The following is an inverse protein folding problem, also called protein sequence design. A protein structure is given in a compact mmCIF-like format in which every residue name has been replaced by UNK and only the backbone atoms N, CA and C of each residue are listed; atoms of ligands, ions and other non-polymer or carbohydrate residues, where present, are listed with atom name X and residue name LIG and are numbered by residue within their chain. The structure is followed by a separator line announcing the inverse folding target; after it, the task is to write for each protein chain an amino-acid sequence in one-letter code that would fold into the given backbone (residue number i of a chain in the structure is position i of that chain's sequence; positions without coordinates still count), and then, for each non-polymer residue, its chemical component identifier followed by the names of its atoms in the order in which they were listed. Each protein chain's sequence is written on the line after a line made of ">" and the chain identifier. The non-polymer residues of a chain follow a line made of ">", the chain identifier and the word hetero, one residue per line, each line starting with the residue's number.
data_IF_105620165743
#
_entry.id   IF_105620165743
#
_cell.length_a   1.000
_cell.length_b   1.000
_cell.length_c   1.000
_cell.angle_alpha   90.00
_cell.angle_beta   90.00
_cell.angle_gamma   90.00
#
_symmetry.space_group_name_H-M   'P 1'
#
loop_
_entity.id
_entity.type
_entity.pdbx_description
1 polymer ?
#
# COMPACT_ATOMS: atom_id res chain seq x y z
N UNK A 1 -0.46 -8.13 -10.97
CA UNK A 1 -0.93 -9.08 -9.29
C UNK A 1 0.10 -9.40 -9.22
N UNK A 2 0.39 -8.97 -7.72
CA UNK A 2 1.61 -8.90 -6.68
C UNK A 2 1.16 -9.72 -5.27
N UNK A 3 2.64 -10.67 -5.10
CA UNK A 3 1.95 -11.84 -3.92
C UNK A 3 3.40 -10.68 -2.57
N UNK A 4 3.18 -11.04 -1.84
CA UNK A 4 3.95 -10.40 -0.21
C UNK A 4 3.73 -10.74 0.52
N UNK A 5 4.76 -11.36 1.55
CA UNK A 5 4.81 -11.74 3.05
C UNK A 5 5.39 -11.16 3.83
N UNK A 6 4.56 -11.14 4.97
CA UNK A 6 5.37 -10.70 6.38
C UNK A 6 5.82 -12.22 7.45
N UNK A 7 6.87 -12.84 7.01
CA UNK A 7 7.33 -14.26 7.78
C UNK A 7 7.24 -13.82 8.86
N UNK A 8 7.13 -13.11 10.06
CA UNK A 8 7.29 -12.47 11.17
C UNK A 8 6.16 -12.56 11.87
N UNK A 9 4.96 -12.51 11.08
CA UNK A 9 3.67 -12.32 12.08
C UNK A 9 3.02 -13.36 11.01
N UNK A 10 3.13 -14.35 9.59
CA UNK A 10 2.47 -14.71 9.19
C UNK A 10 1.93 -14.19 7.87
N UNK A 11 1.62 -12.94 8.00
CA UNK A 11 0.98 -12.01 7.02
C UNK A 11 1.54 -12.76 5.44
N UNK A 12 0.20 -12.94 4.61
CA UNK A 12 0.12 -12.75 3.27
C UNK A 12 -0.29 -11.94 2.76
N UNK A 13 0.11 -11.17 1.58
CA UNK A 13 -1.04 -10.75 0.97
C UNK A 13 -0.85 -10.57 -0.61
N UNK A 14 -2.03 -11.16 -1.13
CA UNK A 14 -1.89 -10.99 -2.80
C UNK A 14 -2.95 -9.91 -3.67
N UNK A 15 -1.83 -8.71 -3.94
CA UNK A 15 -2.71 -7.86 -4.63
C UNK A 15 -2.81 -7.81 -5.89
N UNK A 16 -4.13 -7.61 -6.33
CA UNK A 16 -3.90 -7.18 -7.67
C UNK A 16 -4.71 -5.84 -7.99
N UNK A 17 -4.03 -4.89 -8.69
CA UNK A 17 -4.62 -3.47 -9.22
C UNK A 17 -4.41 -3.69 -10.96
N UNK A 18 -5.93 -2.47 -11.11
CA UNK A 18 -5.86 -2.48 -12.59
C UNK A 18 -5.74 -0.88 -12.70
N UNK A 19 -4.81 -0.50 -13.75
CA UNK A 19 -4.99 1.00 -14.01
C UNK A 19 -5.12 1.25 -15.55
N UNK A 20 -5.91 2.20 -15.84
CA UNK A 20 -6.68 3.22 -16.57
C UNK A 20 -5.29 4.44 -16.95
N UNK A 21 -4.62 4.13 -18.03
CA UNK A 21 -3.50 5.22 -17.95
C UNK A 21 -2.88 5.00 -16.83
N UNK A 22 -2.46 6.73 -15.87
CA UNK A 22 -2.01 6.44 -14.49
C UNK A 22 -2.65 6.34 -13.36
N UNK A 23 -4.01 6.23 -13.83
CA UNK A 23 -4.90 5.67 -12.64
C UNK A 23 -5.64 4.76 -12.16
N UNK A 24 -5.65 4.50 -10.49
CA UNK A 24 -5.87 3.01 -9.96
C UNK A 24 -7.35 2.80 -10.57
N UNK A 25 -7.76 2.36 -11.66
CA UNK A 25 -9.18 2.02 -11.84
C UNK A 25 -9.44 0.98 -10.88
N UNK A 26 -9.37 -0.08 -10.70
CA UNK A 26 -9.47 -0.79 -9.50
C UNK A 26 -8.60 -1.83 -8.03
N UNK A 27 -8.90 -2.01 -7.51
CA UNK A 27 -7.96 -2.36 -6.50
C UNK A 27 -8.23 -3.42 -5.51
N UNK A 28 -8.40 -4.37 -5.68
CA UNK A 28 -8.25 -6.04 -4.54
C UNK A 28 -7.41 -6.38 -3.63
N UNK A 29 -7.80 -7.27 -2.71
CA UNK A 29 -6.65 -7.89 -1.91
C UNK A 29 -7.46 -9.21 -1.51
N UNK A 30 -6.60 -10.29 -1.64
CA UNK A 30 -7.31 -11.36 -0.78
C UNK A 30 -5.92 -11.92 -0.04
N UNK A 31 -5.79 -12.82 0.87
CA UNK A 31 -4.88 -13.59 1.27
C UNK A 31 -5.03 -13.68 3.43
N UNK A 32 -4.28 -14.15 3.98
CA UNK A 32 -4.48 -14.12 5.33
C UNK A 32 -3.77 -13.24 6.01
N UNK A 33 -3.81 -12.35 7.29
CA UNK A 33 -2.68 -11.92 8.29
C UNK A 33 -3.39 -11.86 9.69
N UNK A 34 -3.00 -11.01 10.61
CA UNK A 34 -3.12 -10.17 11.52
C UNK A 34 -4.26 -9.23 11.01
N UNK A 35 -4.68 -9.06 12.27
CA UNK A 35 -5.99 -7.99 12.19
C UNK A 35 -4.84 -6.59 11.80
N UNK A 36 -4.23 -6.42 12.10
CA UNK A 36 -3.52 -4.74 11.48
C UNK A 36 -3.17 -5.32 10.56
N UNK A 37 -2.59 -6.39 9.27
CA UNK A 37 -2.45 -6.19 8.55
C UNK A 37 -3.89 -6.14 7.43
N UNK A 38 -4.60 -6.61 7.70
CA UNK A 38 -5.88 -6.99 7.42
C UNK A 38 -6.64 -5.75 7.13
N UNK A 39 -6.54 -4.98 8.39
CA UNK A 39 -7.43 -3.30 8.46
C UNK A 39 -6.30 -2.49 7.61
N UNK A 40 -5.05 -2.56 7.82
CA UNK A 40 -4.44 -1.85 6.83
C UNK A 40 -4.55 -1.80 5.13
N UNK A 41 -4.68 -3.56 4.64
CA UNK A 41 -5.02 -3.52 3.43
C UNK A 41 -6.38 -2.95 2.92
N UNK A 42 -7.37 -3.28 3.75
CA UNK A 42 -8.98 -2.48 3.17
C UNK A 42 -8.74 -0.80 3.45
N UNK A 43 -7.89 -0.65 4.50
CA UNK A 43 -8.28 1.24 4.18
C UNK A 43 -7.57 1.80 3.49
N UNK A 44 -5.93 1.17 2.86
CA UNK A 44 -5.01 1.65 1.72
C UNK A 44 -6.32 1.07 0.45
N UNK A 45 -6.67 0.14 0.00
CA UNK A 45 -7.93 0.04 -1.27
C UNK A 45 -8.73 1.71 -1.01
N UNK A 46 -9.09 1.52 -0.55
CA UNK A 46 -10.30 3.21 -0.27
C UNK A 46 -9.54 3.87 -0.51
N UNK A 47 -8.65 4.35 0.14
CA UNK A 47 -7.13 5.58 0.19
C UNK A 47 -6.64 6.05 -1.38
N UNK A 48 -6.53 4.79 -1.37
CA UNK A 48 -5.72 5.01 -2.95
C UNK A 48 -6.08 4.86 -4.69
N UNK A 49 -7.50 4.23 -4.55
CA UNK A 49 -8.58 4.00 -5.61
C UNK A 49 -9.22 5.32 -5.92
N UNK A 50 -8.92 5.59 -7.49
CA UNK A 50 -8.91 6.47 -8.50
C UNK A 50 -7.86 7.61 -8.03
N UNK A 51 -6.72 7.21 -7.72
CA UNK A 51 -5.55 8.04 -7.24
C UNK A 51 -4.29 7.96 -8.67
N UNK A 52 -3.57 8.41 -8.87
CA UNK A 52 -2.75 8.29 -10.11
C UNK A 52 -1.91 7.46 -9.36
N UNK A 53 -0.71 6.88 -10.19
CA UNK A 53 0.48 5.75 -9.50
C UNK A 53 1.47 6.91 -8.44
N UNK A 54 1.83 8.15 -8.90
CA UNK A 54 2.51 9.06 -8.36
C UNK A 54 1.72 9.83 -6.74
N UNK A 55 0.45 9.85 -6.93
CA UNK A 55 -0.20 9.87 -5.63
C UNK A 55 -0.19 8.81 -4.65
N UNK A 56 -0.51 7.40 -5.27
CA UNK A 56 -0.44 6.24 -4.37
C UNK A 56 0.80 6.14 -4.01
N UNK A 57 2.12 6.23 -4.67
CA UNK A 57 3.87 6.37 -3.58
C UNK A 57 3.58 7.28 -2.71
N UNK A 58 2.92 8.38 -3.16
CA UNK A 58 2.92 9.85 -2.03
C UNK A 58 2.37 9.10 -0.88
N UNK A 59 1.15 8.75 -0.92
CA UNK A 59 0.19 7.65 0.12
C UNK A 59 0.85 6.77 1.07
N UNK A 60 1.63 5.54 0.31
CA UNK A 60 2.55 5.09 1.00
C UNK A 60 3.43 4.98 1.50
N UNK A 61 4.48 6.26 1.31
CA UNK A 61 5.26 6.64 1.85
C UNK A 61 5.18 7.81 3.46
N UNK A 62 3.80 8.74 3.26
CA UNK A 62 3.53 8.99 4.28
C UNK A 62 2.48 7.95 5.39
N UNK A 63 2.37 7.15 4.55
CA UNK A 63 1.48 5.84 5.81
C UNK A 63 3.05 5.48 6.02
N UNK A 64 4.53 5.27 5.52
CA UNK A 64 5.27 4.52 6.49
C UNK A 64 5.75 5.39 7.41
N UNK A 65 6.18 6.84 7.09
CA UNK A 65 6.97 7.76 7.57
C UNK A 65 5.81 8.13 8.99
N UNK A 66 4.35 7.95 9.11
CA UNK A 66 4.13 7.84 10.31
C UNK A 66 3.66 6.74 11.07
N UNK A 67 3.66 5.42 10.18
CA UNK A 67 3.57 4.54 11.43
C UNK A 67 5.00 3.94 12.06
N UNK A 68 5.94 4.51 11.75
CA UNK A 68 7.48 4.73 12.11
C UNK A 68 7.88 6.01 13.44
N UNK A 69 6.81 6.43 13.36
CA UNK A 69 6.73 7.81 14.36
C UNK A 69 7.15 9.07 13.61
N UNK A 70 7.27 9.36 12.86
CA UNK A 70 7.43 10.57 11.90
C UNK A 70 6.59 11.63 11.89
N UNK A 71 6.05 12.54 12.01
CA UNK A 71 4.95 13.38 11.74
C UNK A 71 5.21 14.00 10.39
N UNK A 72 3.95 13.87 9.51
CA UNK A 72 4.04 14.65 8.34
C UNK A 72 2.65 15.15 8.25
N UNK A 73 2.48 16.39 7.56
CA UNK A 73 1.50 17.12 7.81
C UNK A 73 0.64 17.04 7.07
N UNK A 74 1.07 16.31 5.72
CA UNK A 74 -0.27 15.40 4.94
C UNK A 74 -0.87 14.39 5.40
N UNK A 75 -0.55 13.68 6.65
CA UNK A 75 -0.99 12.84 7.15
C UNK A 75 -2.88 12.81 6.68
N UNK A 76 -3.17 13.49 7.24
CA UNK A 76 -4.70 13.69 6.39
C UNK A 76 -5.48 13.10 5.21
N UNK A 77 -4.78 12.97 4.61
CA UNK A 77 -4.31 12.87 3.32
C UNK A 77 -4.66 11.06 2.90
N UNK A 78 -4.64 10.06 3.63
CA UNK A 78 -4.26 8.84 4.48
C UNK A 78 -6.15 8.19 4.93
N UNK A 79 -6.50 9.01 4.37
CA UNK A 79 -7.97 8.87 4.81
C UNK A 79 -7.99 8.06 6.31
N UNK A 80 -9.30 6.97 6.41
CA UNK A 80 -8.86 6.46 7.28
C UNK A 80 -7.79 4.96 8.09
N UNK A 81 -6.72 5.15 7.08
CA UNK A 81 -5.36 4.47 7.77
C UNK A 81 -4.71 5.45 8.50
N UNK A 82 -4.95 6.94 8.74
CA UNK A 82 -4.68 7.79 9.52
C UNK A 82 -4.79 6.65 11.21
N UNK A 83 -5.68 5.92 11.17
CA UNK A 83 -6.01 5.48 12.65
C UNK A 83 -5.17 4.14 12.80
N UNK A 84 -4.17 4.04 11.92
CA UNK A 84 -3.04 3.34 12.05
C UNK A 84 -1.91 4.61 12.98
N UNK A 85 -2.11 4.99 12.92
CA UNK A 85 -0.83 5.82 13.77
C UNK A 85 -0.32 5.43 15.20
N UNK A 86 -1.16 4.59 16.08
CA UNK A 86 -0.82 4.15 16.90
C UNK A 86 0.18 2.81 16.88
N UNK A 87 0.32 2.73 15.53
CA UNK A 87 1.68 1.31 15.54
C UNK A 87 2.73 1.92 15.35
N UNK A 88 3.32 3.38 15.30
CA UNK A 88 4.92 3.48 15.98
C UNK A 88 5.25 3.34 17.39
N UNK A 89 3.70 3.19 17.97
CA UNK A 89 4.78 2.68 19.64
C UNK A 89 4.41 1.51 19.46
N UNK A 90 4.56 0.35 18.48
CA UNK A 90 5.00 -1.15 18.69
C UNK A 90 5.76 -1.60 17.41
N UNK A 91 6.61 -1.08 17.66
CA UNK A 91 7.79 -1.34 16.22
C UNK A 91 7.74 -2.80 15.70
N UNK A 92 7.70 -4.42 16.01
CA UNK A 92 7.30 -5.25 15.84
C UNK A 92 5.58 -5.58 15.02
N UNK A 93 5.15 -4.52 15.31
CA UNK A 93 3.82 -4.29 14.69
C UNK A 93 4.01 -3.64 13.00
N UNK A 94 5.09 -2.62 13.06
CA UNK A 94 5.33 -1.72 11.21
C UNK A 94 5.27 -2.34 10.45
N UNK A 95 6.03 -3.78 10.13
CA UNK A 95 5.81 -4.78 8.94
C UNK A 95 4.61 -5.23 8.99
N UNK A 96 3.76 -5.36 9.61
CA UNK A 96 2.12 -5.55 9.54
C UNK A 96 1.30 -4.91 8.89
N UNK A 97 1.62 -3.63 9.47
CA UNK A 97 0.82 -2.26 8.54
C UNK A 97 1.08 -1.81 7.30
N UNK A 98 2.50 -1.94 7.06
CA UNK A 98 3.43 -1.75 5.88
C UNK A 98 2.96 -2.29 4.71
N UNK A 99 2.62 -3.67 5.39
CA UNK A 99 2.86 -4.96 3.61
C UNK A 99 2.26 -4.42 2.95
N UNK A 100 1.13 -3.67 2.64
CA UNK A 100 -0.05 -3.83 1.50
C UNK A 100 0.46 -2.84 0.85
N UNK A 101 1.28 -1.59 1.84
CA UNK A 101 1.26 -0.49 0.74
C UNK A 101 2.70 -0.99 0.26
N UNK A 102 3.61 -1.57 0.61
CA UNK A 102 4.69 -2.13 -0.19
C UNK A 102 4.21 -3.13 -1.50
N UNK A 103 3.42 -3.47 -0.73
CA UNK A 103 2.59 -4.84 -2.48
C UNK A 103 2.56 -3.45 -3.38
N UNK A 104 1.94 -2.59 -3.05
CA UNK A 104 1.36 -0.98 -4.10
C UNK A 104 1.85 -0.64 -4.96
N UNK A 105 3.25 -0.25 -3.60
CA UNK A 105 4.36 0.11 -4.46
C UNK A 105 5.11 -1.13 -5.45
N UNK A 106 5.18 -2.21 -5.03
CA UNK A 106 5.70 -3.11 -6.24
C UNK A 106 4.57 -3.24 -7.23
N UNK A 107 3.78 -3.25 -7.52
CA UNK A 107 2.70 -3.31 -8.21
C UNK A 107 2.68 -2.34 -9.70
N UNK A 108 2.81 -1.05 -8.81
CA UNK A 108 2.85 0.00 -9.93
C UNK A 108 4.47 -0.08 -10.20
N UNK A 109 5.47 -0.35 -9.86
CA UNK A 109 6.59 -0.61 -10.73
C UNK A 109 6.60 -1.29 -11.32
N UNK A 110 6.09 -2.81 -11.27
CA UNK A 110 5.98 -3.73 -12.57
C UNK A 110 5.20 -3.37 -13.74
N UNK A 111 3.88 -2.71 -12.98
CA UNK A 111 3.29 -2.11 -13.95
C UNK A 111 3.99 -1.24 -15.22
N UNK A 112 4.83 0.08 -14.49
CA UNK A 112 5.79 1.07 -15.50
C UNK A 112 6.42 0.18 -16.24
N UNK A 113 7.02 -1.06 -15.73
CA UNK A 113 7.76 -1.55 -16.15
C UNK A 113 7.51 -2.52 -17.68
N UNK A 114 6.17 -2.75 -17.39
CA UNK A 114 5.25 -3.42 -18.58
C UNK A 114 5.04 -2.08 -19.61
N UNK A 115 4.78 -0.87 -19.04
CA UNK A 115 4.13 0.34 -20.44
C UNK A 115 5.88 0.25 -21.04
N UNK A 116 6.77 0.42 -20.47
CA UNK A 116 7.99 0.67 -21.42
C UNK A 116 8.28 -0.07 -22.71
N UNK A 117 7.99 -1.39 -22.31
CA UNK A 117 8.50 -2.41 -23.73
C UNK A 117 7.07 -2.54 -24.49
N UNK A 118 6.14 -1.72 -24.63
CA UNK A 118 5.40 -1.64 -25.94
C UNK A 118 5.07 -0.31 -26.64
N UNK A 119 5.42 0.65 -25.50
CA UNK A 119 5.92 2.04 -26.60
C UNK A 119 7.55 1.96 -27.25
N UNK A 120 7.92 1.57 -27.12
CA UNK A 120 9.78 0.92 -27.54
C UNK A 120 9.72 0.68 -28.99
N UNK A 121 8.91 0.32 -29.49
CA UNK A 121 9.16 0.43 -31.19
C UNK A 121 8.70 0.90 -32.33
#
# INVERSE_FOLDING_TARGET
>A
MVDLNNPTCGDVIRLTVEFENDVISNIAFSGHGCTISTASASMMTVAVLGKTKEEAKELATIFSAMVTGETDERQEKLGDAQFLAGVSKFPARVKCSTLAWNALKKAIDVGEAQETVIHGE
#
